data_IF_491051791846
#
_entry.id   IF_491051791846
#
_cell.length_a   1.000
_cell.length_b   1.000
_cell.length_c   1.000
_cell.angle_alpha   90.00
_cell.angle_beta   90.00
_cell.angle_gamma   90.00
#
_symmetry.space_group_name_H-M   'P 1'
#
loop_
_entity.id
_entity.type
_entity.pdbx_description
1 polymer ?
#
# COMPACT_ATOMS: atom_id res chain seq x y z
N UNK A 1 4.61 19.53 11.57
CA UNK A 1 3.69 19.00 11.21
C UNK A 1 2.45 18.30 12.22
N UNK A 2 1.14 18.88 11.57
CA UNK A 2 0.50 17.86 12.64
C UNK A 2 -0.22 16.38 11.69
N UNK A 3 0.06 16.26 13.15
CA UNK A 3 -0.45 14.74 13.19
C UNK A 3 -1.95 15.09 12.80
N UNK A 4 -2.38 13.76 12.11
CA UNK A 4 -3.97 13.66 12.46
C UNK A 4 -4.18 13.54 13.71
N UNK A 5 -5.17 13.91 14.34
CA UNK A 5 -5.66 13.54 16.07
C UNK A 5 -4.59 12.64 16.34
N UNK A 6 -3.24 13.24 15.86
CA UNK A 6 -2.29 12.64 17.28
C UNK A 6 -1.98 11.17 16.61
N UNK A 7 -1.59 11.28 15.13
CA UNK A 7 -1.49 9.85 14.63
C UNK A 7 -3.26 8.95 14.60
N UNK A 8 -4.36 9.10 15.40
CA UNK A 8 -5.60 8.24 14.88
C UNK A 8 -6.24 8.52 13.77
N UNK A 9 -6.49 7.65 13.23
CA UNK A 9 -7.88 7.87 12.12
C UNK A 9 -8.98 7.06 12.88
N UNK A 10 -10.05 8.18 12.59
CA UNK A 10 -11.45 7.56 12.60
C UNK A 10 -12.55 8.54 11.74
N UNK A 11 -11.86 8.20 10.88
CA UNK A 11 -13.16 8.47 9.38
C UNK A 11 -12.46 8.12 8.06
N UNK A 12 -13.19 7.82 7.22
CA UNK A 12 -12.83 7.56 5.99
C UNK A 12 -11.74 8.57 5.02
N UNK A 13 -12.29 10.02 5.81
CA UNK A 13 -11.21 11.01 5.07
C UNK A 13 -9.94 11.21 6.14
N UNK A 14 -9.81 10.95 7.22
CA UNK A 14 -8.95 11.13 7.98
C UNK A 14 -7.88 9.88 7.16
N UNK A 15 -7.89 8.63 7.35
CA UNK A 15 -7.70 7.17 6.40
C UNK A 15 -6.94 7.83 5.16
N UNK A 16 -7.79 8.91 4.07
CA UNK A 16 -7.11 8.87 2.99
C UNK A 16 -5.94 9.76 3.08
N UNK A 17 -6.45 10.98 4.27
CA UNK A 17 -5.77 12.17 4.54
C UNK A 17 -4.26 11.62 5.19
N UNK A 18 -4.42 10.41 6.05
CA UNK A 18 -3.29 9.76 6.51
C UNK A 18 -2.29 9.32 5.10
N UNK A 19 -2.47 8.56 4.47
CA UNK A 19 -2.11 7.89 3.42
C UNK A 19 -1.69 9.09 2.15
N UNK A 20 -1.86 10.14 2.42
CA UNK A 20 -1.53 11.00 1.72
C UNK A 20 0.01 11.49 1.88
N UNK A 21 -0.16 11.35 3.41
CA UNK A 21 1.15 11.90 4.02
C UNK A 21 2.06 11.02 4.27
N UNK A 22 1.72 9.44 4.33
CA UNK A 22 2.35 8.60 4.26
C UNK A 22 3.20 8.48 2.86
N UNK A 23 2.26 8.36 1.83
CA UNK A 23 3.31 8.53 0.41
C UNK A 23 4.15 9.88 0.64
N UNK A 24 3.75 10.95 1.12
CA UNK A 24 4.80 12.30 1.20
C UNK A 24 5.69 11.97 1.41
N UNK A 25 5.81 11.15 2.82
CA UNK A 25 6.74 11.13 3.76
C UNK A 25 8.00 9.98 2.86
N UNK A 26 7.07 8.86 2.26
CA UNK A 26 7.91 8.00 0.86
C UNK A 26 8.48 8.44 0.31
N UNK A 27 8.39 9.83 -0.83
CA UNK A 27 8.81 9.99 -1.65
C UNK A 27 10.13 10.96 -1.49
N UNK A 28 10.38 10.92 0.50
CA UNK A 28 11.50 11.73 0.37
C UNK A 28 12.36 11.08 1.31
N UNK A 29 11.90 9.88 1.67
CA UNK A 29 12.75 8.80 2.03
C UNK A 29 13.78 7.64 1.26
N UNK A 30 14.68 6.91 2.17
CA UNK A 30 15.44 6.01 0.89
C UNK A 30 15.02 4.61 1.97
N UNK A 31 13.73 4.76 1.15
CA UNK A 31 13.29 3.10 1.73
C UNK A 31 13.39 2.24 0.46
N UNK A 32 13.82 1.08 1.22
CA UNK A 32 14.13 0.11 0.14
C UNK A 32 13.15 -0.68 -0.52
N UNK A 33 12.16 -0.38 0.69
CA UNK A 33 10.32 -1.22 0.33
C UNK A 33 9.46 -0.59 0.92
N UNK A 34 8.11 -0.74 0.11
CA UNK A 34 7.13 -0.47 0.84
C UNK A 34 5.97 -1.15 0.54
N UNK A 35 5.16 -1.52 1.32
CA UNK A 35 4.11 -2.77 1.40
C UNK A 35 2.63 -1.79 0.94
N UNK A 36 1.81 -2.21 0.33
CA UNK A 36 0.72 -1.70 0.22
C UNK A 36 -0.23 -3.09 0.58
N UNK A 37 -0.92 -2.60 1.24
CA UNK A 37 -2.15 -4.14 1.57
C UNK A 37 -3.10 -3.44 1.75
N UNK A 38 -4.26 -3.99 1.16
CA UNK A 38 -5.67 -3.77 1.28
C UNK A 38 -7.13 -5.08 0.54
N UNK A 39 -8.06 -5.32 0.66
CA UNK A 39 -8.73 -5.70 0.66
C UNK A 39 -9.18 -5.45 -1.19
N UNK A 40 -9.69 -4.49 -1.35
CA UNK A 40 -10.05 -3.81 -2.72
C UNK A 40 -8.87 -2.60 -3.04
N UNK A 41 -8.39 -1.78 -2.60
CA UNK A 41 -7.96 -0.67 -2.37
C UNK A 41 -9.10 0.80 -3.07
N UNK A 42 -10.28 0.44 -2.39
CA UNK A 42 -11.18 1.32 -3.15
C UNK A 42 -11.46 2.85 -2.12
N UNK A 43 -11.04 2.97 -0.90
CA UNK A 43 -10.92 4.23 -0.38
C UNK A 43 -9.04 4.77 -0.76
N UNK A 44 -8.31 3.82 -1.19
CA UNK A 44 -6.61 4.84 -1.68
C UNK A 44 -6.95 5.49 -2.07
N UNK A 45 -6.06 6.58 -2.12
CA UNK A 45 -6.08 7.68 -2.88
C UNK A 45 -5.08 7.91 -4.31
N UNK A 46 -5.14 6.16 -4.71
CA UNK A 46 -4.25 6.13 -6.34
C UNK A 46 -4.07 6.36 -6.96
N UNK A 47 -5.53 7.10 -7.49
CA UNK A 47 -5.79 8.12 -8.82
C UNK A 47 -5.24 9.08 -8.50
N UNK A 48 -4.62 9.69 -7.40
CA UNK A 48 -4.30 11.18 -7.32
C UNK A 48 -3.06 11.49 -7.84
N UNK A 49 -2.77 12.76 -9.04
CA UNK A 49 -1.62 12.67 -9.48
C UNK A 49 -0.52 13.20 -8.77
N UNK A 50 -0.28 13.55 -7.49
CA UNK A 50 0.79 13.67 -6.61
C UNK A 50 1.02 12.58 -5.67
N UNK A 51 -0.13 11.61 -5.51
CA UNK A 51 0.51 9.93 -5.37
C UNK A 51 1.11 9.35 -5.98
N UNK A 52 0.88 9.53 -7.91
CA UNK A 52 1.67 8.47 -8.78
C UNK A 52 2.96 9.56 -8.80
N UNK A 53 3.26 10.74 -8.85
CA UNK A 53 4.27 11.56 -8.61
C UNK A 53 5.25 11.17 -7.83
N UNK A 54 4.67 10.87 -6.19
CA UNK A 54 5.23 10.63 -5.10
C UNK A 54 6.28 8.78 -5.25
N UNK A 55 5.35 8.26 -5.92
CA UNK A 55 6.37 7.20 -6.23
C UNK A 55 6.92 6.71 -7.11
N UNK A 56 6.62 7.52 -8.36
CA UNK A 56 7.78 7.94 -9.24
C UNK A 56 9.11 8.20 -8.91
N UNK A 57 9.03 9.47 -8.28
CA UNK A 57 9.96 9.84 -7.30
C UNK A 57 11.01 8.91 -6.41
N UNK A 58 10.07 8.35 -5.58
CA UNK A 58 10.76 7.21 -4.53
C UNK A 58 11.03 6.15 -5.51
N UNK A 59 10.35 5.59 -6.53
CA UNK A 59 10.97 4.33 -7.82
C UNK A 59 12.25 4.62 -8.47
N UNK A 60 13.13 4.55 -7.81
CA UNK A 60 14.79 4.26 -8.18
C UNK A 60 15.71 3.20 -8.05
N UNK A 61 16.55 2.77 -8.95
CA UNK A 61 16.84 1.42 -8.87
C UNK A 61 16.89 0.74 -7.29
N UNK A 62 17.02 -0.61 -7.68
CA UNK A 62 16.60 -1.45 -6.41
C UNK A 62 15.51 -1.17 -5.41
N UNK A 63 14.32 -0.46 -5.74
CA UNK A 63 13.43 -0.66 -4.70
C UNK A 63 12.37 -1.16 -5.39
N UNK A 64 11.88 -1.74 -4.57
CA UNK A 64 10.39 -2.85 -4.44
C UNK A 64 9.03 -2.10 -3.72
N UNK A 65 7.67 -2.02 -4.67
CA UNK A 65 7.08 -2.07 -3.99
C UNK A 65 5.53 -3.26 -4.31
N UNK A 66 5.42 -3.98 -2.65
CA UNK A 66 4.88 -5.50 -2.67
C UNK A 66 3.73 -5.20 -2.46
N UNK A 67 2.95 -5.49 -3.26
CA UNK A 67 1.03 -5.23 -2.89
C UNK A 67 0.16 -6.67 -3.00
N UNK A 68 -0.88 -6.40 -2.02
CA UNK A 68 -1.59 -7.40 -2.01
C UNK A 68 -2.65 -6.56 -1.92
N UNK A 69 -3.36 -7.88 -2.14
CA UNK A 69 -4.91 -7.36 -2.70
C UNK A 69 -5.77 -8.75 -2.53
N UNK A 70 -6.86 -8.90 -2.23
CA UNK A 70 -7.83 -9.66 -2.20
C UNK A 70 -8.59 -9.90 -3.36
N UNK A 71 -8.53 -8.49 -3.93
CA UNK A 71 -9.30 -8.42 -5.50
C UNK A 71 -9.11 -6.92 -6.15
N UNK A 72 -8.55 -6.99 -7.37
CA UNK A 72 -7.93 -6.02 -8.29
C UNK A 72 -8.77 -5.74 -9.36
N UNK A 73 -10.32 -5.88 -8.94
CA UNK A 73 -11.42 -5.49 -10.06
C UNK A 73 -11.36 -4.00 -10.14
N UNK A 74 -11.31 -3.43 -9.03
CA UNK A 74 -11.92 -1.82 -8.77
C UNK A 74 -10.54 -1.22 -9.29
N UNK A 75 -9.60 -1.62 -8.96
CA UNK A 75 -7.96 -0.68 -9.48
C UNK A 75 -8.15 -0.20 -10.81
N UNK A 76 -8.75 -0.76 -11.80
CA UNK A 76 -8.39 -0.33 -12.91
C UNK A 76 -9.50 0.86 -13.23
N UNK A 77 -10.86 0.45 -12.40
CA UNK A 77 -11.59 1.30 -12.79
C UNK A 77 -11.66 2.60 -12.10
N UNK A 78 -11.05 2.61 -10.64
CA UNK A 78 -10.57 3.57 -10.23
C UNK A 78 -9.69 4.66 -9.37
N UNK A 79 -8.49 3.51 -10.10
CA UNK A 79 -7.15 4.52 -9.73
C UNK A 79 -6.55 3.69 -11.53
N UNK A 80 -6.76 4.33 -12.64
CA UNK A 80 -6.27 4.49 -14.03
C UNK A 80 -4.67 4.69 -14.05
N UNK A 81 -4.55 5.83 -13.46
CA UNK A 81 -3.03 6.29 -13.11
C UNK A 81 -2.36 5.96 -12.07
N UNK A 82 -2.69 5.21 -11.30
CA UNK A 82 -1.78 4.37 -10.85
C UNK A 82 -1.90 3.27 -11.65
N UNK A 83 -2.31 2.13 -12.22
CA UNK A 83 -2.23 1.20 -12.94
C UNK A 83 -1.33 1.52 -14.11
N UNK A 84 -1.59 2.66 -15.05
CA UNK A 84 -0.22 3.01 -15.68
C UNK A 84 0.92 3.37 -15.11
N UNK A 85 1.15 3.80 -13.72
CA UNK A 85 2.26 4.25 -13.40
C UNK A 85 2.81 2.44 -12.97
N UNK A 86 1.96 1.65 -12.60
CA UNK A 86 2.47 -0.05 -12.32
C UNK A 86 2.83 -0.62 -13.47
N UNK A 87 2.68 -0.18 -15.02
CA UNK A 87 2.36 -1.35 -16.07
C UNK A 87 4.18 -0.22 -16.28
N UNK A 88 4.11 0.66 -15.93
CA UNK A 88 5.60 1.79 -16.68
C UNK A 88 6.79 1.06 -15.49
N UNK A 89 6.39 0.86 -14.11
CA UNK A 89 7.33 -0.06 -12.78
C UNK A 89 7.15 -1.24 -12.48
N UNK A 90 6.74 -2.11 -14.01
CA UNK A 90 6.98 -3.35 -13.53
C UNK A 90 8.01 -4.14 -12.67
N UNK A 91 9.18 -3.46 -13.37
CA UNK A 91 10.35 -4.38 -12.53
C UNK A 91 10.47 -3.86 -10.61
N UNK A 92 9.67 -2.52 -10.56
CA UNK A 92 9.66 -2.08 -9.06
C UNK A 92 8.49 -2.62 -8.15
N UNK A 93 7.32 -2.91 -9.23
CA UNK A 93 6.04 -3.28 -8.43
C UNK A 93 5.41 -4.85 -9.10
N UNK A 94 5.30 -5.71 -7.64
CA UNK A 94 4.77 -7.00 -7.29
C UNK A 94 3.40 -7.03 -6.92
N UNK A 95 2.24 -7.42 -7.76
CA UNK A 95 1.42 -7.67 -7.38
C UNK A 95 0.77 -9.12 -6.59
N UNK A 96 0.36 -9.40 -6.01
CA UNK A 96 -0.05 -10.72 -5.36
C UNK A 96 -1.53 -10.79 -4.94
N UNK A 97 -1.96 -11.86 -4.79
CA UNK A 97 -3.36 -12.30 -3.64
C UNK A 97 -2.81 -13.64 -3.01
N UNK A 98 -3.51 -13.60 -1.47
CA UNK A 98 -3.37 -14.63 -0.66
C UNK A 98 -3.46 -15.82 -1.40
N UNK A 99 -3.05 -16.88 -1.03
CA UNK A 99 -3.74 -18.64 -1.71
C UNK A 99 -5.03 -18.65 -0.82
N UNK A 100 -5.29 -20.03 -1.28
CA UNK A 100 -6.83 -20.22 -0.18
C UNK A 100 -6.41 -21.19 0.79
N UNK A 101 -4.91 -20.90 1.63
CA UNK A 101 -4.66 -21.44 2.47
C UNK A 101 -4.82 -20.47 3.29
N UNK A 102 -5.07 -19.06 2.99
CA UNK A 102 -5.99 -17.53 4.11
C UNK A 102 -7.17 -17.78 4.98
N UNK A 103 -6.83 -16.95 5.82
CA UNK A 103 -8.89 -16.66 5.90
C UNK A 103 -9.66 -15.84 5.25
N UNK A 104 -8.60 -15.33 4.39
CA UNK A 104 -9.83 -14.19 3.14
C UNK A 104 -9.17 -13.02 3.53
N UNK A 105 -8.62 -12.69 4.68
CA UNK A 105 -8.68 -11.39 5.34
C UNK A 105 -7.14 -10.73 5.24
N UNK A 106 -7.56 -9.08 4.81
CA UNK A 106 -5.80 -8.86 4.49
C UNK A 106 -6.44 -7.35 5.48
N UNK A 107 -5.18 -7.01 6.16
CA UNK A 107 -4.60 -5.70 6.65
C UNK A 107 -5.10 -4.79 5.49
N UNK A 108 -5.88 -2.82 6.21
CA UNK A 108 -5.78 -2.39 5.42
C UNK A 108 -4.66 -1.39 5.50
N UNK A 109 -3.00 -1.18 4.74
CA UNK A 109 -2.18 -1.00 5.35
C UNK A 109 -1.14 -0.55 4.36
N UNK A 110 -0.09 -0.01 4.77
CA UNK A 110 1.12 1.04 4.02
C UNK A 110 2.07 0.94 4.77
N UNK A 111 2.75 0.30 4.34
CA UNK A 111 4.08 0.23 5.68
C UNK A 111 5.47 0.31 4.91
N UNK A 112 6.64 1.37 5.39
CA UNK A 112 7.41 1.85 4.41
C UNK A 112 8.86 1.25 5.92
N UNK A 113 9.73 0.57 6.02
CA UNK A 113 10.01 0.31 6.83
C UNK A 113 11.00 1.24 6.89
N UNK A 114 11.28 1.54 8.68
CA UNK A 114 12.09 3.01 9.07
C UNK A 114 11.18 3.80 8.67
N UNK A 115 10.33 4.29 8.25
CA UNK A 115 9.80 5.74 7.42
C UNK A 115 8.78 5.99 8.16
N UNK A 116 7.17 4.87 8.03
CA UNK A 116 6.10 5.21 8.13
C UNK A 116 5.53 4.27 8.19
N UNK A 117 4.09 3.67 9.22
CA UNK A 117 3.35 2.91 9.01
C UNK A 117 1.53 3.54 8.86
N UNK A 118 0.90 2.61 8.15
CA UNK A 118 -0.35 3.68 8.38
C UNK A 118 -1.48 2.46 8.08
N UNK A 119 -2.07 1.89 9.05
CA UNK A 119 -2.89 0.95 9.66
C UNK A 119 -4.13 1.37 9.93
N UNK A 120 -5.20 0.20 9.37
CA UNK A 120 -6.32 0.45 9.71
C UNK A 120 -7.18 -0.71 10.05
N UNK A 121 -7.15 -0.83 11.50
CA UNK A 121 -7.11 -1.99 12.18
C UNK A 121 -9.11 -2.23 11.93
N UNK A 122 -9.83 -1.21 11.87
CA UNK A 122 -11.56 -1.63 12.08
C UNK A 122 -11.79 -0.77 10.47
N UNK A 123 -12.11 -1.69 9.37
CA UNK A 123 -12.70 -1.00 8.13
C UNK A 123 -13.77 -0.65 8.31
N UNK A 124 -15.15 -1.54 9.01
CA UNK A 124 -16.14 -0.70 8.86
C UNK A 124 -16.08 0.58 9.87
N UNK A 125 -15.68 1.45 10.62
CA UNK A 125 -15.94 2.56 11.24
C UNK A 125 -14.47 3.02 11.01
N UNK A 126 -13.82 2.85 9.71
CA UNK A 126 -12.35 3.31 9.98
C UNK A 126 -11.42 4.10 10.88
N UNK A 127 -11.09 2.81 11.49
CA UNK A 127 -10.33 3.25 12.92
C UNK A 127 -8.89 2.81 12.92
N UNK A 128 -8.38 3.44 13.21
CA UNK A 128 -6.45 2.93 12.29
C UNK A 128 -5.89 4.24 13.36
N UNK A 129 -4.28 3.98 12.57
CA UNK A 129 -3.57 4.99 12.90
C UNK A 129 -1.97 4.97 12.25
N UNK A 130 -1.75 6.29 12.05
CA UNK A 130 -0.47 6.54 11.20
C UNK A 130 0.82 6.68 12.21
N UNK A 131 1.91 6.31 12.08
CA UNK A 131 2.64 6.08 12.97
C UNK A 131 4.09 6.06 12.29
N UNK A 132 4.82 6.89 12.66
CA UNK A 132 6.56 6.49 12.26
C UNK A 132 7.39 5.93 13.37
N UNK A 133 6.37 5.39 14.79
CA UNK A 133 7.30 4.93 15.51
C UNK A 133 7.67 3.37 15.08
N UNK A 134 9.24 2.88 15.33
CA UNK A 134 9.93 1.53 14.95
C UNK A 134 9.80 0.06 15.49
N UNK A 135 9.12 0.97 16.77
CA UNK A 135 9.33 -0.71 17.92
C UNK A 135 8.78 -1.64 16.96
N UNK A 136 7.61 -1.69 16.26
CA UNK A 136 6.86 -3.09 15.80
C UNK A 136 7.13 -3.21 14.34
N UNK A 137 8.36 -2.51 13.64
CA UNK A 137 8.53 -2.71 12.23
C UNK A 137 9.31 -3.95 11.96
N UNK A 138 9.85 -4.64 12.47
CA UNK A 138 10.48 -5.79 11.92
C UNK A 138 9.00 -7.03 12.65
N UNK A 139 8.48 -7.05 13.41
CA UNK A 139 7.32 -7.94 13.10
C UNK A 139 6.79 -7.72 12.53
N UNK A 140 6.08 -6.74 11.98
CA UNK A 140 5.47 -6.18 11.01
C UNK A 140 5.74 -6.95 9.46
N UNK A 141 7.25 -6.81 9.24
CA UNK A 141 7.66 -7.46 8.52
C UNK A 141 7.73 -8.80 8.29
N UNK A 142 8.20 -9.00 8.94
CA UNK A 142 7.74 -10.55 9.25
C UNK A 142 6.25 -11.14 9.22
N UNK A 143 4.90 -10.80 9.54
CA UNK A 143 4.22 -10.60 9.52
C UNK A 143 3.72 -11.07 7.68
N UNK A 144 3.89 -10.00 7.16
CA UNK A 144 3.90 -9.30 5.57
C UNK A 144 4.80 -10.66 4.48
N UNK A 145 6.04 -10.52 5.19
CA UNK A 145 6.65 -11.61 4.80
C UNK A 145 5.86 -13.06 4.42
N UNK A 146 5.30 -13.46 5.53
CA UNK A 146 4.61 -14.47 6.19
C UNK A 146 3.45 -14.69 4.77
N UNK A 147 2.67 -13.47 4.91
CA UNK A 147 1.05 -13.43 3.92
C UNK A 147 2.15 -13.36 2.48
N UNK A 148 3.26 -13.15 1.92
CA UNK A 148 3.92 -12.58 0.45
C UNK A 148 4.38 -14.03 0.32
N UNK A 149 4.44 -15.21 1.08
CA UNK A 149 5.26 -16.41 0.91
C UNK A 149 3.70 -17.22 0.54
N UNK A 150 2.94 -17.10 1.02
CA UNK A 150 1.55 -17.35 1.08
C UNK A 150 0.11 -16.92 0.09
N UNK A 151 1.30 -16.53 -0.90
CA UNK A 151 0.30 -15.76 -2.16
C UNK A 151 0.92 -15.82 -3.75
N UNK A 152 -0.20 -15.65 -4.55
CA UNK A 152 0.51 -16.31 -5.83
C UNK A 152 0.31 -14.88 -6.61
N UNK A 153 1.02 -14.55 -7.53
CA UNK A 153 0.37 -13.23 -8.39
C UNK A 153 -0.83 -13.16 -9.15
N UNK A 154 -0.64 -11.75 -8.96
CA UNK A 154 -1.80 -11.44 -9.63
C UNK A 154 -1.84 -10.33 -10.12
N UNK A 155 -2.77 -9.31 -10.79
CA UNK A 155 -2.96 -8.72 -11.58
C UNK A 155 -1.41 -7.95 -12.58
N UNK A 156 -1.13 -9.04 -13.32
CA UNK A 156 -0.14 -8.74 -13.99
C UNK A 156 0.20 -7.38 -14.39
N UNK A 157 1.26 -6.82 -15.29
CA UNK A 157 1.87 -5.51 -16.08
C UNK A 157 0.86 -5.05 -16.92
N UNK A 158 0.68 -5.98 -17.95
CA UNK A 158 0.36 -6.25 -19.26
C UNK A 158 -0.61 -7.32 -19.49
N UNK A 159 -1.71 -7.78 -20.11
CA UNK A 159 -1.85 -8.62 -20.15
C UNK A 159 -2.28 -9.29 -21.91
N UNK A 160 -1.43 -10.76 -21.96
CA UNK A 160 -1.40 -10.95 -23.40
C UNK A 160 -2.37 -10.91 -24.02
N UNK A 161 -2.45 -10.77 -25.22
CA UNK A 161 -3.15 -10.88 -26.17
C UNK A 161 -4.43 -10.29 -26.16
N UNK A 162 -4.26 -8.60 -24.96
CA UNK A 162 -4.89 -8.03 -24.90
C UNK A 162 -4.47 -6.22 -25.76
#
# INVERSE_FOLDING_TARGET
>A
MDDLNGGLIESRGDYQAALLQAFALIAESSASEIWMCDADFADWPLNEPQVVEQLTRWSVPHRRCHVLALHYDLVPRRHPRWVQWRRHWDHVVTCRTPDESGNGRLPGLLFAPGVVSVRLVDRVHYRGRISTDMDDAVRMREELDALCQRSVEAFPASTLGL
#
